data_IF_693038519761
#
_entry.id   IF_693038519761
#
_cell.length_a   1.000
_cell.length_b   1.000
_cell.length_c   1.000
_cell.angle_alpha   90.00
_cell.angle_beta   90.00
_cell.angle_gamma   90.00
#
_symmetry.space_group_name_H-M   'P 1'
#
loop_
_entity.id
_entity.type
_entity.pdbx_description
1 polymer ?
#
# COMPACT_ATOMS: atom_id res chain seq x y z
N UNK A 1 -16.40 -1.53 13.20
CA UNK A 1 -15.09 -0.63 13.89
C UNK A 1 -13.46 -0.82 12.70
N UNK A 2 -13.50 -1.95 11.90
CA UNK A 2 -12.21 -1.58 11.84
C UNK A 2 -12.37 -0.07 10.81
N UNK A 3 -13.33 0.12 10.24
CA UNK A 3 -13.11 1.23 9.09
C UNK A 3 -12.75 2.49 9.93
N UNK A 4 -13.42 2.59 10.81
CA UNK A 4 -12.82 3.88 12.22
C UNK A 4 -11.66 4.19 12.18
N UNK A 5 -10.86 2.34 12.44
CA UNK A 5 -9.23 2.12 12.55
C UNK A 5 -8.70 3.40 11.78
N UNK A 6 -8.87 3.02 10.75
CA UNK A 6 -8.10 3.51 9.16
C UNK A 6 -8.44 4.73 9.16
N UNK A 7 -9.47 5.32 9.65
CA UNK A 7 -9.76 6.42 9.02
C UNK A 7 -8.73 7.34 9.89
N UNK A 8 -9.23 7.18 11.24
CA UNK A 8 -8.41 7.82 12.48
C UNK A 8 -6.51 7.27 12.12
N UNK A 9 -6.12 6.42 11.84
CA UNK A 9 -4.70 6.44 11.51
C UNK A 9 -4.21 7.26 10.11
N UNK A 10 -5.21 7.30 8.77
CA UNK A 10 -5.15 7.58 8.20
C UNK A 10 -5.12 9.38 8.21
N UNK A 11 -5.85 9.72 9.37
CA UNK A 11 -5.57 11.32 9.93
C UNK A 11 -4.75 11.38 10.60
N UNK A 12 -4.25 11.10 11.31
CA UNK A 12 -2.75 11.07 12.02
C UNK A 12 -1.62 10.91 10.99
N UNK A 13 -1.67 10.02 10.37
CA UNK A 13 -0.22 10.07 9.30
C UNK A 13 -0.20 11.07 8.42
N UNK A 14 -1.61 11.63 8.00
CA UNK A 14 -1.96 13.06 7.23
C UNK A 14 -1.32 13.85 8.17
N UNK A 15 -2.01 14.26 8.86
CA UNK A 15 -1.49 15.26 10.12
C UNK A 15 0.03 15.36 10.44
N UNK A 16 1.16 14.43 10.28
CA UNK A 16 1.75 14.36 11.21
C UNK A 16 3.19 14.18 10.02
N UNK A 17 2.56 13.75 8.75
CA UNK A 17 3.43 13.87 7.70
C UNK A 17 3.10 15.35 6.63
N UNK A 18 2.19 16.16 6.87
CA UNK A 18 2.60 17.35 6.62
C UNK A 18 3.40 18.46 6.74
N UNK A 19 4.15 18.36 8.34
CA UNK A 19 5.14 19.31 8.45
C UNK A 19 6.76 18.87 7.85
N UNK A 20 6.87 17.79 7.59
CA UNK A 20 8.48 17.56 6.84
C UNK A 20 8.02 17.66 5.36
N UNK A 21 6.82 17.12 4.65
CA UNK A 21 6.59 17.21 3.76
C UNK A 21 6.54 18.81 2.82
N UNK A 22 5.94 19.58 4.06
CA UNK A 22 6.40 21.13 3.88
C UNK A 22 7.40 21.55 3.80
N UNK A 23 8.13 21.58 4.67
CA UNK A 23 9.96 21.55 4.54
C UNK A 23 10.42 20.80 3.28
N UNK A 24 10.59 19.86 3.05
CA UNK A 24 10.99 19.26 2.23
C UNK A 24 10.68 20.19 0.71
N UNK A 25 9.61 20.16 0.49
CA UNK A 25 8.78 21.14 -0.90
C UNK A 25 9.18 22.40 -0.51
N UNK A 26 9.47 23.55 0.62
CA UNK A 26 9.55 24.27 0.27
C UNK A 26 11.52 25.07 0.13
N UNK A 27 11.76 24.12 1.23
CA UNK A 27 13.48 24.20 1.35
C UNK A 27 14.35 23.45 0.15
N UNK A 28 13.86 22.39 -0.59
CA UNK A 28 14.25 21.42 -1.44
C UNK A 28 15.48 20.47 -0.42
N UNK A 29 15.41 20.57 0.64
CA UNK A 29 16.00 19.70 1.83
C UNK A 29 15.69 18.33 1.99
N UNK A 30 16.42 17.13 2.04
CA UNK A 30 16.19 15.96 2.19
C UNK A 30 15.66 15.83 3.51
N UNK A 31 14.95 14.43 3.90
CA UNK A 31 14.48 13.92 5.22
C UNK A 31 15.87 13.57 6.31
N UNK A 32 17.04 13.27 5.51
CA UNK A 32 18.56 13.96 6.70
C UNK A 32 18.72 15.13 7.19
N UNK A 33 18.79 16.14 6.16
CA UNK A 33 18.74 17.57 6.43
C UNK A 33 17.09 17.86 7.67
N UNK A 34 16.13 17.30 7.09
CA UNK A 34 15.29 18.03 8.07
C UNK A 34 15.23 17.69 9.79
N UNK A 35 15.43 15.88 9.45
CA UNK A 35 15.76 15.32 11.14
C UNK A 35 17.00 15.62 11.78
N UNK A 36 17.83 15.88 11.24
CA UNK A 36 19.26 16.92 11.67
C UNK A 36 19.26 18.59 12.04
N UNK A 37 18.24 19.08 11.82
CA UNK A 37 17.64 20.09 11.74
C UNK A 37 16.87 20.66 13.14
N UNK A 38 16.08 18.82 13.63
CA UNK A 38 15.58 19.20 14.68
C UNK A 38 16.21 18.13 16.15
N UNK A 39 17.11 17.25 15.29
CA UNK A 39 17.53 15.77 16.13
C UNK A 39 18.84 15.61 16.63
N UNK A 40 19.84 16.98 15.56
CA UNK A 40 21.02 16.99 15.38
C UNK A 40 21.58 15.54 14.88
N UNK A 41 22.45 15.32 15.00
CA UNK A 41 23.49 14.49 14.24
C UNK A 41 23.23 13.09 14.35
N UNK A 42 22.93 12.93 15.84
CA UNK A 42 22.71 11.60 16.11
C UNK A 42 21.39 11.41 16.11
N UNK A 43 20.54 11.96 16.01
CA UNK A 43 18.66 11.97 16.28
C UNK A 43 18.73 11.47 14.51
N UNK A 44 19.41 12.07 14.09
CA UNK A 44 19.14 11.74 11.99
C UNK A 44 19.81 10.46 12.08
N UNK A 45 20.64 9.89 12.56
CA UNK A 45 21.28 8.29 12.43
C UNK A 45 19.83 7.62 12.39
N UNK A 46 19.37 7.85 13.57
CA UNK A 46 18.22 7.02 13.97
C UNK A 46 17.06 7.01 13.07
N UNK A 47 16.45 8.45 12.35
CA UNK A 47 15.56 8.23 11.50
C UNK A 47 16.09 7.54 10.22
N UNK A 48 17.29 8.02 9.80
CA UNK A 48 18.07 7.60 8.78
C UNK A 48 17.79 5.40 8.66
N UNK A 49 17.68 5.13 10.11
CA UNK A 49 17.94 3.63 10.17
C UNK A 49 16.70 3.17 10.33
N UNK A 50 15.85 3.85 10.73
CA UNK A 50 14.06 3.70 10.77
C UNK A 50 14.17 3.30 9.21
N UNK A 51 14.12 4.90 8.28
CA UNK A 51 13.59 4.53 7.08
C UNK A 51 14.07 3.26 6.13
N UNK A 52 15.44 3.14 6.29
CA UNK A 52 16.13 1.86 5.47
C UNK A 52 15.98 0.44 6.48
N UNK A 53 15.72 0.62 7.52
CA UNK A 53 14.74 -1.00 8.03
C UNK A 53 13.60 -1.25 7.38
N UNK A 54 12.66 0.13 7.29
CA UNK A 54 11.55 0.18 6.92
C UNK A 54 11.43 -0.22 5.28
N UNK A 55 12.11 0.19 4.63
CA UNK A 55 12.33 -0.22 2.65
C UNK A 55 12.54 -1.53 2.58
N UNK A 56 13.70 -1.90 3.75
CA UNK A 56 14.00 -3.35 3.43
C UNK A 56 13.07 -4.58 3.78
N UNK A 57 11.91 -3.89 5.04
CA UNK A 57 10.59 -4.48 5.16
C UNK A 57 9.70 -4.60 4.09
N UNK A 58 9.69 -3.64 3.47
CA UNK A 58 8.68 -3.70 2.25
C UNK A 58 9.09 -4.35 1.02
N UNK A 59 10.46 -4.08 0.76
CA UNK A 59 10.82 -5.14 -0.57
C UNK A 59 11.33 -6.55 0.10
N UNK A 60 11.30 -6.81 1.18
CA UNK A 60 11.14 -8.44 1.22
C UNK A 60 9.54 -8.60 1.51
N UNK A 61 8.59 -7.78 2.08
CA UNK A 61 7.25 -8.12 1.90
C UNK A 61 6.63 -8.22 0.34
N UNK A 62 7.11 -7.40 -0.32
CA UNK A 62 6.49 -7.69 -1.82
C UNK A 62 7.34 -8.86 -2.19
N UNK A 63 8.53 -8.89 -2.20
CA UNK A 63 8.98 -9.94 -2.35
C UNK A 63 8.29 -11.16 -1.82
N UNK A 64 7.83 -11.46 -0.89
CA UNK A 64 7.18 -12.67 -0.42
C UNK A 64 5.63 -12.51 -1.39
N UNK A 65 4.93 -11.71 -1.68
CA UNK A 65 3.89 -11.81 -2.23
C UNK A 65 4.12 -12.34 -3.63
N UNK A 66 5.08 -11.39 -4.35
CA UNK A 66 5.32 -12.13 -5.20
C UNK A 66 5.87 -13.89 -5.62
N UNK A 67 6.82 -13.92 -4.72
CA UNK A 67 6.59 -15.50 -4.54
C UNK A 67 5.50 -16.50 -3.81
N UNK A 68 4.84 -15.86 -3.28
CA UNK A 68 3.09 -16.41 -2.66
C UNK A 68 2.18 -16.85 -4.54
N UNK A 69 2.49 -15.49 -5.44
CA UNK A 69 2.19 -15.55 -6.30
C UNK A 69 2.70 -16.59 -6.99
N UNK A 70 3.64 -16.97 -7.60
CA UNK A 70 4.17 -18.26 -8.34
C UNK A 70 3.56 -19.74 -7.43
N UNK A 71 3.92 -19.54 -6.45
CA UNK A 71 3.76 -20.60 -5.37
C UNK A 71 2.07 -21.08 -5.88
N UNK A 72 0.97 -20.19 -5.71
CA UNK A 72 -0.31 -20.38 -5.93
C UNK A 72 -0.89 -20.77 -7.31
N UNK A 73 -0.22 -19.76 -8.31
CA UNK A 73 -0.56 -20.26 -9.92
C UNK A 73 0.50 -20.90 -10.64
N UNK A 74 2.00 -20.84 -10.52
CA UNK A 74 2.56 -21.85 -11.32
C UNK A 74 3.14 -23.08 -10.08
N UNK A 75 2.95 -23.10 -9.01
CA UNK A 75 3.50 -24.28 -8.53
C UNK A 75 5.00 -24.10 -8.01
N UNK A 76 5.57 -23.14 -7.87
CA UNK A 76 7.15 -22.97 -7.71
C UNK A 76 7.07 -22.90 -6.28
N UNK A 77 8.20 -23.79 -5.65
CA UNK A 77 8.04 -24.10 -3.81
C UNK A 77 8.79 -22.34 -3.61
N UNK A 78 8.09 -21.75 -2.60
CA UNK A 78 8.52 -20.13 -2.12
C UNK A 78 9.91 -20.20 -1.82
N UNK A 79 10.53 -20.84 -1.56
CA UNK A 79 12.63 -20.87 -1.58
C UNK A 79 12.64 -19.94 -2.94
N UNK A 80 12.23 -20.72 -4.40
CA UNK A 80 12.64 -20.46 -5.67
C UNK A 80 12.35 -19.05 -5.70
N UNK A 81 10.78 -19.14 -4.88
CA UNK A 81 9.76 -17.81 -5.72
C UNK A 81 10.62 -16.73 -5.04
N UNK A 82 11.24 -16.66 -3.79
CA UNK A 82 11.67 -15.80 -3.17
C UNK A 82 13.34 -14.99 -3.98
N UNK A 83 13.69 -15.81 -4.23
CA UNK A 83 15.08 -15.64 -5.01
C UNK A 83 14.71 -15.26 -6.55
N UNK A 84 13.79 -15.86 -7.28
CA UNK A 84 13.69 -15.28 -8.10
C UNK A 84 12.35 -13.54 -8.26
N UNK A 85 11.94 -13.74 -6.92
CA UNK A 85 11.57 -12.10 -7.14
C UNK A 85 12.46 -11.05 -6.75
N UNK A 86 13.25 -11.53 -5.94
CA UNK A 86 14.42 -10.85 -5.92
C UNK A 86 15.15 -10.11 -7.14
N UNK A 87 15.53 -11.15 -7.46
CA UNK A 87 16.18 -11.28 -9.12
C UNK A 87 15.76 -10.77 -9.89
N UNK A 88 14.12 -10.41 -10.10
CA UNK A 88 13.73 -9.89 -11.13
C UNK A 88 13.61 -8.39 -10.61
N UNK A 89 13.29 -7.79 -9.62
CA UNK A 89 13.32 -6.34 -9.35
C UNK A 89 14.77 -5.46 -9.39
N UNK A 90 15.89 -6.32 -8.59
CA UNK A 90 17.13 -5.42 -9.12
C UNK A 90 18.03 -4.91 -10.10
N UNK A 91 17.34 -5.53 -11.49
CA UNK A 91 17.49 -5.19 -12.75
C UNK A 91 17.55 -3.53 -12.51
N UNK A 92 15.88 -3.47 -13.02
CA UNK A 92 15.00 -2.26 -13.08
C UNK A 92 15.68 -1.03 -12.49
N UNK A 93 16.08 -1.53 -10.83
CA UNK A 93 16.52 -0.77 -10.07
C UNK A 93 17.93 -0.09 -10.82
N UNK A 94 18.89 -0.93 -10.88
CA UNK A 94 20.11 -0.35 -11.11
C UNK A 94 20.19 0.73 -12.44
N UNK A 95 18.94 0.58 -13.62
CA UNK A 95 18.93 1.74 -14.40
C UNK A 95 18.21 3.58 -14.20
N UNK A 96 18.01 2.93 -12.83
CA UNK A 96 17.49 4.72 -12.07
C UNK A 96 16.32 4.83 -12.62
N UNK A 97 16.18 6.03 -11.38
CA UNK A 97 14.77 6.77 -11.29
C UNK A 97 14.17 7.22 -12.69
N UNK A 98 14.30 7.18 -13.60
CA UNK A 98 13.76 7.81 -14.93
C UNK A 98 13.40 6.90 -15.60
N UNK A 99 14.18 5.70 -16.06
CA UNK A 99 13.48 4.44 -16.73
C UNK A 99 12.32 3.82 -15.76
N UNK A 100 12.69 3.92 -14.23
CA UNK A 100 11.51 3.06 -13.62
C UNK A 100 10.18 4.15 -13.45
N UNK A 101 10.39 5.50 -13.13
CA UNK A 101 9.01 6.33 -13.71
C UNK A 101 8.26 6.09 -14.78
N UNK A 102 9.26 5.82 -15.93
CA UNK A 102 8.82 5.87 -17.37
C UNK A 102 7.58 4.73 -17.22
N UNK A 103 8.76 3.52 -16.69
CA UNK A 103 7.76 1.84 -16.46
C UNK A 103 6.88 1.92 -15.97
N UNK A 104 6.54 2.75 -14.76
CA UNK A 104 5.24 2.69 -13.82
C UNK A 104 4.51 3.90 -14.53
N UNK A 105 4.40 4.74 -15.01
CA UNK A 105 3.38 5.89 -16.29
C UNK A 105 2.75 4.23 -17.17
N UNK A 106 3.44 3.21 -17.87
CA UNK A 106 2.74 2.52 -18.50
C UNK A 106 2.12 1.66 -17.58
N UNK A 107 2.56 1.15 -16.81
CA UNK A 107 2.18 0.03 -15.90
C UNK A 107 0.71 -0.02 -14.77
N UNK A 108 1.21 1.59 -14.19
CA UNK A 108 0.00 1.88 -13.62
C UNK A 108 -1.77 2.02 -13.82
N UNK A 109 -1.47 2.39 -15.61
CA UNK A 109 -3.40 2.15 -15.86
C UNK A 109 -3.09 0.65 -16.06
N UNK A 110 -3.13 0.21 -16.48
CA UNK A 110 -3.14 -1.93 -16.14
C UNK A 110 -3.39 -1.97 -15.35
N UNK A 111 -2.70 -1.61 -13.79
CA UNK A 111 -2.33 -1.74 -12.50
C UNK A 111 -4.12 -1.79 -12.33
N UNK A 112 -4.22 -0.24 -12.53
CA UNK A 112 -5.66 0.19 -11.90
C UNK A 112 -7.06 -0.70 -12.69
N UNK A 113 -7.18 -1.33 -13.76
CA UNK A 113 -7.66 -2.04 -14.07
C UNK A 113 -8.10 -3.00 -13.41
N UNK A 114 -7.08 -3.90 -13.36
CA UNK A 114 -6.78 -4.85 -13.19
C UNK A 114 -7.27 -5.10 -11.47
N UNK A 115 -6.64 -4.05 -10.61
CA UNK A 115 -7.60 -3.88 -9.63
C UNK A 115 -9.00 -3.28 -8.99
N UNK A 116 -8.98 -2.35 -10.38
CA UNK A 116 -10.19 -1.74 -9.58
C UNK A 116 -11.23 -3.09 -10.25
N UNK A 117 -11.29 -3.36 -11.64
CA UNK A 117 -12.23 -4.43 -12.49
C UNK A 117 -12.97 -5.28 -11.96
N UNK A 118 -12.42 -6.01 -11.01
CA UNK A 118 -12.81 -7.37 -10.53
C UNK A 118 -14.01 -6.97 -9.23
N UNK A 119 -13.34 -5.56 -8.61
CA UNK A 119 -13.72 -4.36 -7.54
C UNK A 119 -15.64 -4.07 -8.32
N UNK A 120 -15.84 -3.54 -9.04
CA UNK A 120 -16.48 -2.71 -10.07
C UNK A 120 -17.67 -4.06 -10.33
N UNK A 121 -17.26 -4.90 -10.90
CA UNK A 121 -17.52 -6.16 -11.09
C UNK A 121 -18.61 -6.64 -10.53
N UNK A 122 -17.86 -7.05 -8.81
CA UNK A 122 -18.42 -7.73 -7.79
C UNK A 122 -19.39 -7.09 -7.13
N UNK A 123 -19.42 -5.50 -7.01
CA UNK A 123 -20.04 -4.71 -6.14
C UNK A 123 -21.34 -4.36 -7.33
N UNK A 124 -20.72 -4.16 -8.64
CA UNK A 124 -22.58 -4.33 -9.52
C UNK A 124 -23.05 -5.34 -9.57
N UNK A 125 -22.69 -6.33 -8.75
CA UNK A 125 -23.24 -7.49 -9.66
C UNK A 125 -24.19 -8.11 -8.02
N UNK A 126 -23.18 -7.78 -7.28
CA UNK A 126 -24.56 -8.32 -5.91
C UNK A 126 -24.16 -6.81 -4.72
N UNK A 127 -25.05 -6.19 -5.06
CA UNK A 127 -24.99 -5.40 -4.22
C UNK A 127 -25.24 -5.32 -2.94
N UNK A 128 -25.47 -6.28 -2.42
CA UNK A 128 -25.99 -6.87 -0.69
C UNK A 128 -24.61 -7.17 0.16
N UNK A 129 -23.89 -7.38 -0.58
CA UNK A 129 -22.59 -7.40 -0.40
C UNK A 129 -22.15 -6.46 0.18
N UNK A 130 -22.31 -5.08 -0.15
CA UNK A 130 -22.15 -3.61 0.49
C UNK A 130 -22.22 -3.74 1.98
N UNK A 131 -23.73 -4.39 2.17
CA UNK A 131 -24.50 -3.93 3.41
C UNK A 131 -24.10 -4.75 4.03
N UNK A 132 -23.82 -6.10 3.59
CA UNK A 132 -23.01 -7.36 4.81
C UNK A 132 -21.97 -6.59 5.22
N UNK A 133 -20.97 -6.27 4.42
CA UNK A 133 -19.69 -5.51 4.89
C UNK A 133 -20.03 -4.68 5.70
N UNK A 134 -20.67 -3.52 6.12
CA UNK A 134 -20.78 -2.07 6.95
C UNK A 134 -21.52 -3.23 8.14
N UNK A 135 -22.19 -4.11 8.00
CA UNK A 135 -23.06 -4.77 9.31
C UNK A 135 -21.85 -5.87 10.06
N UNK A 136 -21.05 -6.52 9.83
CA UNK A 136 -20.32 -7.47 9.63
C UNK A 136 -19.00 -7.09 11.03
N UNK A 137 -19.37 -7.76 11.99
CA UNK A 137 -18.81 -7.40 13.07
C UNK A 137 -17.49 -8.35 13.57
N UNK A 138 -17.42 -9.24 12.91
CA UNK A 138 -16.23 -9.73 12.68
C UNK A 138 -16.21 -11.67 12.95
N UNK A 139 -15.44 -12.28 13.38
CA UNK A 139 -15.67 -13.53 13.62
C UNK A 139 -16.20 -13.32 15.04
N UNK A 140 -17.24 -14.89 15.05
CA UNK A 140 -17.78 -14.98 16.48
C UNK A 140 -17.51 -15.45 17.43
N UNK A 141 -15.81 -16.03 17.58
CA UNK A 141 -14.96 -16.44 18.30
C UNK A 141 -13.81 -15.31 19.00
N UNK A 142 -14.00 -13.66 18.46
CA UNK A 142 -13.24 -12.68 18.75
C UNK A 142 -14.23 -12.10 18.97
N UNK A 143 -15.38 -11.95 19.00
CA UNK A 143 -16.23 -11.32 19.85
C UNK A 143 -15.95 -11.04 21.20
N UNK A 144 -15.36 -9.88 21.93
CA UNK A 144 -15.40 -9.69 23.01
C UNK A 144 -13.48 -9.84 23.66
N UNK A 145 -13.08 -10.56 23.09
CA UNK A 145 -11.07 -10.63 23.50
C UNK A 145 -10.58 -9.93 23.51
N UNK A 146 -10.93 -8.64 22.42
CA UNK A 146 -9.62 -7.70 22.22
C UNK A 146 -9.89 -6.40 22.91
N UNK A 147 -9.01 -5.67 23.79
CA UNK A 147 -8.72 -4.51 23.44
C UNK A 147 -8.84 -3.21 22.27
N UNK A 148 -10.12 -2.57 22.05
CA UNK A 148 -10.62 -1.77 21.47
C UNK A 148 -9.84 -1.98 19.86
N UNK A 149 -11.18 -2.77 19.11
CA UNK A 149 -10.41 -3.42 17.55
C UNK A 149 -9.76 -2.04 16.88
N UNK A 150 -10.71 -0.85 16.89
CA UNK A 150 -10.41 0.36 16.18
C UNK A 150 -8.69 0.53 16.65
N UNK A 151 -7.84 0.29 18.04
CA UNK A 151 -6.34 0.85 18.34
C UNK A 151 -5.88 -0.42 17.59
N UNK A 152 -6.16 -1.53 17.55
CA UNK A 152 -5.43 -2.57 17.00
C UNK A 152 -5.34 -2.31 15.56
N UNK A 153 -6.09 -2.14 14.47
CA UNK A 153 -6.74 -1.71 13.33
C UNK A 153 -5.62 -0.07 13.06
N UNK A 154 -5.32 1.11 14.11
CA UNK A 154 -5.05 1.71 13.71
C UNK A 154 -3.41 1.21 13.86
N UNK A 155 -2.70 0.75 14.68
CA UNK A 155 -1.63 0.34 14.82
C UNK A 155 -1.29 -0.36 13.70
N UNK A 156 -1.74 -1.14 13.19
CA UNK A 156 -1.14 -1.63 11.61
C UNK A 156 -1.09 -0.89 10.45
N UNK A 157 -2.22 0.35 10.63
CA UNK A 157 -2.02 1.27 9.42
C UNK A 157 -1.02 1.97 10.29
N UNK A 158 -0.74 2.96 11.10
CA UNK A 158 0.07 3.48 11.43
C UNK A 158 1.61 3.31 11.33
N UNK A 159 1.78 1.84 11.39
CA UNK A 159 3.42 1.11 10.39
C UNK A 159 3.59 1.57 9.32
N UNK A 160 2.58 2.24 8.14
CA UNK A 160 3.40 2.74 7.50
C UNK A 160 3.39 4.18 7.45
N UNK A 161 3.33 4.91 8.33
CA UNK A 161 4.21 6.17 8.51
C UNK A 161 5.52 6.50 8.06
N UNK A 162 5.81 5.73 7.88
CA UNK A 162 7.12 5.67 7.81
C UNK A 162 7.92 6.00 6.17
N UNK A 163 6.50 5.89 5.22
CA UNK A 163 6.70 5.89 3.79
C UNK A 163 6.83 7.41 3.67
N UNK A 164 6.54 8.14 4.44
CA UNK A 164 6.85 9.48 3.99
C UNK A 164 7.59 9.72 3.93
N UNK A 165 9.17 9.05 3.83
CA UNK A 165 10.32 9.44 3.87
C UNK A 165 10.35 9.45 2.51
N UNK A 166 9.96 8.03 1.28
CA UNK A 166 9.96 8.17 0.04
C UNK A 166 9.44 9.35 -0.72
N UNK A 167 8.13 9.86 -0.24
CA UNK A 167 7.18 11.04 -0.81
C UNK A 167 8.16 12.12 -0.77
N UNK A 168 9.45 12.54 0.90
CA UNK A 168 10.14 13.49 0.98
C UNK A 168 11.20 13.51 -0.79
N UNK A 169 11.33 12.39 -1.04
CA UNK A 169 12.85 12.20 -1.71
C UNK A 169 12.50 12.77 -3.22
N UNK A 170 10.59 12.68 -3.61
CA UNK A 170 9.88 13.03 -4.81
C UNK A 170 9.99 14.72 -4.33
N UNK A 171 9.52 15.35 -3.59
CA UNK A 171 9.11 16.62 -2.28
C UNK A 171 10.00 17.71 -2.94
N UNK A 172 11.11 16.89 -2.46
CA UNK A 172 12.84 17.76 -2.76
C UNK A 172 12.94 17.98 -4.09
N UNK A 173 12.16 17.61 -5.01
CA UNK A 173 12.69 17.94 -6.37
C UNK A 173 11.57 18.66 -7.18
N UNK A 174 10.76 19.57 -6.17
CA UNK A 174 9.63 20.50 -6.75
C UNK A 174 10.55 21.83 -7.04
N UNK A 175 9.77 22.25 -8.09
CA UNK A 175 10.35 23.95 -8.17
C UNK A 175 10.71 24.29 -6.81
N UNK A 176 11.81 25.62 -6.59
CA UNK A 176 11.69 26.70 -5.83
C UNK A 176 10.44 27.11 -5.84
N UNK A 177 9.53 27.69 -4.26
CA UNK A 177 8.51 28.32 -4.25
C UNK A 177 8.95 30.05 -4.68
N UNK A 178 8.59 30.42 -5.37
CA UNK A 178 8.32 32.26 -5.70
C UNK A 178 7.27 32.96 -5.05
N UNK A 179 7.08 33.77 -4.77
CA UNK A 179 6.22 34.91 -4.30
C UNK A 179 4.61 34.63 -4.95
N UNK A 180 4.67 34.25 -6.12
CA UNK A 180 3.74 33.96 -7.19
C UNK A 180 2.42 32.79 -6.89
N UNK A 181 3.47 31.49 -6.75
CA UNK A 181 3.08 30.21 -6.69
C UNK A 181 2.70 30.05 -5.21
N UNK A 182 2.94 30.00 -3.83
CA UNK A 182 2.75 30.01 -3.00
C UNK A 182 1.53 28.66 -2.14
N UNK A 183 0.62 29.16 -2.99
CA UNK A 183 -0.61 28.33 -2.89
C UNK A 183 -1.06 26.77 -3.74
N UNK A 184 -0.13 26.84 -4.90
CA UNK A 184 -0.16 25.86 -5.79
C UNK A 184 1.11 25.32 -5.18
N UNK A 185 2.37 25.70 -4.81
CA UNK A 185 3.17 24.59 -3.77
C UNK A 185 2.87 23.96 -2.81
N UNK A 186 1.63 24.49 -1.89
CA UNK A 186 0.96 23.60 -1.06
C UNK A 186 -0.01 22.31 -1.37
N UNK A 187 -0.66 23.14 -2.42
CA UNK A 187 -1.41 21.76 -3.17
C UNK A 187 -0.58 20.89 -3.69
N UNK A 188 0.34 21.12 -4.51
CA UNK A 188 1.13 19.97 -4.68
C UNK A 188 1.70 19.49 -3.80
N UNK A 189 2.20 19.66 -2.82
CA UNK A 189 2.34 19.58 -1.37
C UNK A 189 1.95 18.62 -0.92
N UNK A 190 0.51 18.60 -0.80
CA UNK A 190 -0.15 17.73 -0.57
C UNK A 190 -0.51 16.57 -1.03
N UNK A 191 -0.39 16.90 -2.98
CA UNK A 191 -0.93 16.20 -3.32
C UNK A 191 0.27 14.86 -3.61
N UNK A 192 1.76 15.14 -3.55
CA UNK A 192 2.76 14.72 -3.76
C UNK A 192 3.34 14.00 -2.45
N UNK A 193 2.74 14.78 -1.51
CA UNK A 193 3.11 14.45 0.15
C UNK A 193 2.08 13.65 0.81
N UNK A 194 1.55 14.45 1.97
CA UNK A 194 0.39 13.38 2.99
C UNK A 194 -0.65 12.69 1.96
N UNK A 195 -0.89 13.41 1.01
CA UNK A 195 -2.23 12.90 -0.01
C UNK A 195 -2.34 11.57 -0.38
N UNK A 196 -1.10 10.92 -0.27
CA UNK A 196 -0.52 10.07 -1.00
C UNK A 196 -1.89 8.31 0.69
N UNK A 197 -1.95 9.13 1.39
CA UNK A 197 -2.63 8.10 2.55
C UNK A 197 -4.79 7.75 2.25
N UNK A 198 -4.62 9.02 1.02
CA UNK A 198 -6.27 9.05 0.33
C UNK A 198 -6.38 7.34 -0.13
N UNK A 199 -5.38 7.39 -1.22
CA UNK A 199 -5.26 6.06 -2.02
C UNK A 199 -4.86 4.43 -0.51
N UNK A 200 -4.06 5.05 0.28
CA UNK A 200 -3.68 4.15 1.29
C UNK A 200 -5.44 3.77 1.72
N UNK A 201 -5.67 4.79 2.62
CA UNK A 201 -7.10 4.50 3.25
C UNK A 201 -7.95 3.52 2.59
N UNK A 202 -7.90 4.36 1.25
CA UNK A 202 -9.29 3.53 0.26
C UNK A 202 -8.55 1.87 -0.15
N UNK A 203 -7.67 1.60 -0.56
CA UNK A 203 -7.03 0.39 -0.23
C UNK A 203 -7.03 -0.73 0.56
N UNK A 204 -6.75 -0.17 1.72
CA UNK A 204 -7.36 -0.55 2.73
C UNK A 204 -8.45 -1.03 3.36
N UNK A 205 -10.03 -0.24 2.82
CA UNK A 205 -11.00 -0.69 2.59
C UNK A 205 -11.48 -1.46 1.86
N UNK A 206 -11.05 -0.94 0.80
CA UNK A 206 -11.42 -2.17 -0.21
C UNK A 206 -10.79 -3.47 0.29
N UNK A 207 -9.68 -3.52 0.78
CA UNK A 207 -9.22 -5.20 1.11
C UNK A 207 -9.63 -5.56 2.40
N UNK A 208 -10.44 -4.56 3.45
CA UNK A 208 -11.59 -5.07 4.09
C UNK A 208 -12.37 -6.06 3.32
N UNK A 209 -13.52 -4.80 2.91
CA UNK A 209 -14.89 -5.74 2.18
C UNK A 209 -14.27 -6.67 1.24
N UNK A 210 -13.38 -6.85 0.82
CA UNK A 210 -12.83 -8.09 -0.36
C UNK A 210 -12.56 -9.49 0.90
N UNK A 211 -12.10 -9.25 2.18
CA UNK A 211 -11.80 -10.03 3.10
C UNK A 211 -12.74 -10.69 3.41
N UNK A 212 -13.81 -9.75 3.71
CA UNK A 212 -14.88 -10.21 4.62
C UNK A 212 -16.26 -11.20 3.36
N UNK A 213 -15.82 -10.62 2.28
CA UNK A 213 -16.98 -11.56 0.83
C UNK A 213 -16.39 -13.09 1.19
N UNK A 214 -15.02 -12.82 0.96
CA UNK A 214 -14.78 -14.41 1.08
C UNK A 214 -14.50 -15.35 1.98
N UNK A 215 -14.50 -14.46 3.23
CA UNK A 215 -14.57 -15.16 4.27
C UNK A 215 -16.11 -15.89 4.44
N UNK A 216 -17.23 -14.57 4.51
CA UNK A 216 -18.78 -15.39 4.07
C UNK A 216 -19.02 -16.74 3.40
N UNK A 217 -17.85 -16.73 2.05
CA UNK A 217 -17.65 -17.16 0.77
C UNK A 217 -16.73 -18.67 1.09
N UNK A 218 -16.85 -19.05 2.52
CA UNK A 218 -16.30 -20.42 2.57
C UNK A 218 -14.58 -20.39 3.12
N UNK A 219 -13.91 -19.23 2.76
CA UNK A 219 -12.37 -19.06 2.67
C UNK A 219 -12.17 -18.88 4.27
N UNK A 220 -10.75 -20.07 4.52
CA UNK A 220 -10.25 -19.90 6.13
C UNK A 220 -9.76 -18.29 6.20
N UNK A 221 -9.48 -17.88 7.24
CA UNK A 221 -9.10 -16.65 7.84
C UNK A 221 -7.07 -16.76 7.53
N UNK A 222 -6.59 -17.57 7.18
CA UNK A 222 -5.73 -17.67 6.97
C UNK A 222 -5.00 -17.80 5.42
N UNK A 223 -5.89 -17.63 4.69
CA UNK A 223 -6.13 -17.52 2.83
C UNK A 223 -6.70 -16.17 2.84
N UNK A 224 -7.83 -15.74 3.65
CA UNK A 224 -8.08 -14.37 3.53
C UNK A 224 -6.87 -13.49 3.51
N UNK A 225 -6.19 -13.55 5.18
CA UNK A 225 -4.89 -12.71 4.81
C UNK A 225 -4.06 -12.49 3.76
N UNK A 226 -4.21 -12.77 2.63
CA UNK A 226 -2.77 -13.34 1.51
C UNK A 226 -3.65 -12.48 0.44
N UNK A 227 -2.74 -11.41 0.21
CA UNK A 227 -3.85 -10.49 -1.00
C UNK A 227 -3.74 -11.72 -2.05
N UNK A 228 -2.59 -12.24 -2.92
CA UNK A 228 -2.95 -13.34 -4.01
C UNK A 228 -4.26 -14.09 -3.98
N UNK A 229 -4.57 -14.73 -3.04
CA UNK A 229 -5.39 -15.67 -2.90
C UNK A 229 -6.82 -14.54 -2.63
N UNK A 230 -7.10 -13.72 -2.17
CA UNK A 230 -7.95 -12.32 -2.07
C UNK A 230 -8.34 -12.12 -3.45
N UNK A 231 -7.35 -11.46 -4.64
CA UNK A 231 -7.76 -11.55 -5.67
C UNK A 231 -8.06 -12.50 -6.40
N UNK A 232 -7.30 -13.97 -6.37
CA UNK A 232 -7.91 -15.30 -7.11
C UNK A 232 -9.03 -15.67 -6.89
N UNK A 233 -9.40 -15.05 -5.56
CA UNK A 233 -11.17 -15.97 -5.15
C UNK A 233 -11.66 -14.99 -5.98
N UNK A 234 -11.80 -13.55 -6.42
CA UNK A 234 -12.88 -12.55 -6.84
C UNK A 234 -12.41 -12.95 -8.18
N UNK A 235 -11.47 -12.95 -9.10
CA UNK A 235 -11.06 -13.36 -10.39
C UNK A 235 -12.27 -14.20 -10.62
N UNK A 236 -12.18 -15.87 -9.93
CA UNK A 236 -13.18 -16.78 -10.05
C UNK A 236 -14.43 -16.51 -10.00
N UNK A 237 -15.01 -15.34 -9.79
CA UNK A 237 -16.30 -14.90 -9.87
C UNK A 237 -16.83 -14.55 -11.19
N UNK A 238 -15.36 -13.89 -11.69
CA UNK A 238 -15.99 -13.22 -13.14
C UNK A 238 -15.67 -14.10 -14.16
N UNK A 239 -14.35 -14.52 -14.01
CA UNK A 239 -13.61 -15.05 -14.92
C UNK A 239 -13.44 -17.17 -15.07
N UNK A 240 -13.46 -17.85 -15.92
CA UNK A 240 -13.07 -19.22 -15.94
C UNK A 240 -11.99 -19.38 -15.15
N UNK A 241 -10.92 -20.69 -14.18
CA UNK A 241 -10.00 -20.67 -13.70
C UNK A 241 -8.48 -19.74 -14.84
N UNK A 242 -8.56 -20.64 -15.70
CA UNK A 242 -7.70 -20.31 -16.56
C UNK A 242 -7.32 -18.72 -16.66
N UNK A 243 -7.98 -17.89 -16.96
CA UNK A 243 -8.27 -16.59 -16.49
C UNK A 243 -8.10 -15.75 -15.74
N UNK A 244 -8.61 -16.15 -14.35
CA UNK A 244 -8.11 -15.68 -13.19
C UNK A 244 -7.08 -16.27 -12.85
N UNK A 245 -6.74 -16.79 -12.49
CA UNK A 245 -4.93 -17.25 -12.19
C UNK A 245 -3.83 -16.60 -13.17
N UNK A 246 -4.48 -16.45 -14.46
CA UNK A 246 -3.55 -15.37 -15.11
C UNK A 246 -3.10 -13.87 -15.00
N UNK A 247 -5.05 -13.40 -14.65
CA UNK A 247 -5.09 -12.07 -14.74
C UNK A 247 -4.24 -11.78 -13.01
N UNK A 248 -4.41 -12.81 -11.86
CA UNK A 248 -3.91 -12.25 -10.75
C UNK A 248 -2.61 -12.32 -10.83
N UNK A 249 -2.09 -13.01 -11.42
CA UNK A 249 -0.40 -13.24 -11.81
C UNK A 249 0.06 -12.23 -11.80
N UNK A 250 -0.80 -11.56 -13.32
CA UNK A 250 -0.40 -10.09 -13.67
C UNK A 250 -0.03 -9.03 -12.74
N UNK A 251 -1.18 -9.20 -12.22
CA UNK A 251 -1.97 -8.24 -11.37
C UNK A 251 -0.24 -7.83 -10.13
N UNK A 252 -0.35 -9.46 -9.93
CA UNK A 252 1.15 -9.42 -8.44
C UNK A 252 2.06 -8.81 -9.31
N UNK A 253 2.53 -9.24 -10.32
CA UNK A 253 3.64 -9.41 -10.98
C UNK A 253 4.21 -7.53 -11.54
N UNK A 254 2.98 -6.79 -12.20
CA UNK A 254 2.95 -5.67 -12.26
C UNK A 254 2.64 -4.50 -11.46
N UNK A 255 2.31 -5.30 -10.10
CA UNK A 255 2.28 -4.62 -8.55
C UNK A 255 3.45 -4.79 -7.85
N UNK A 256 4.73 -5.27 -8.63
CA UNK A 256 5.89 -5.61 -8.36
C UNK A 256 6.61 -4.29 -9.04
#
# INVERSE_FOLDING_TARGET
NGITGVLLAGLLIFTFSFPPAYCAAYYNIDLDLISRGSFGYYGSILTNLNFVLFTIILFALEGSIMAQGFYVIIGIPLWIGYVISALIVFPPVLIGMKTLAKLQTYTTPLWLILMCGPLIYLVVTDFDTVDYFLDFEGAPENIGKSSSPVLLTMGICLALMTQIAEQIDYLRCMPKPTAKISKSVLFWTVLGGPGWIIFGITKQIIGMFIGTYLFNNGMSTEDVVQPVRQFIGIYKVMLPDFFAYFLALLLVVVSQ
#
